data_IF_550349453786
#
_entry.id   IF_550349453786
#
_cell.length_a   1.000
_cell.length_b   1.000
_cell.length_c   1.000
_cell.angle_alpha   90.00
_cell.angle_beta   90.00
_cell.angle_gamma   90.00
#
_symmetry.space_group_name_H-M   'P 1'
#
loop_
_entity.id
_entity.type
_entity.pdbx_description
1 polymer ?
#
# COMPACT_ATOMS: atom_id res chain seq x y z
N UNK A 1 -23.14 -25.61 -1.08
CA UNK A 1 -23.99 -24.56 -1.75
C UNK A 1 -22.60 -24.23 -2.72
N UNK A 2 -22.23 -24.64 -3.62
CA UNK A 2 -21.38 -23.96 -4.29
C UNK A 2 -21.90 -22.90 -5.10
N UNK A 3 -21.45 -21.85 -4.92
CA UNK A 3 -21.69 -20.54 -5.56
C UNK A 3 -20.97 -21.03 -7.11
N UNK A 4 -21.17 -21.12 -8.32
CA UNK A 4 -20.61 -21.18 -9.41
C UNK A 4 -21.14 -19.84 -9.87
N UNK A 5 -19.42 -18.72 -9.58
CA UNK A 5 -19.49 -17.93 -9.81
C UNK A 5 -19.56 -17.83 -11.05
N UNK A 6 -20.50 -18.04 -11.97
CA UNK A 6 -20.53 -17.90 -13.75
C UNK A 6 -20.01 -16.19 -14.33
N UNK A 7 -19.14 -15.74 -15.13
CA UNK A 7 -18.79 -14.79 -15.14
C UNK A 7 -20.18 -13.90 -15.60
N UNK A 8 -21.31 -13.39 -14.75
CA UNK A 8 -22.80 -13.15 -15.12
C UNK A 8 -21.86 -11.33 -16.17
N UNK A 9 -22.44 -11.81 -17.40
CA UNK A 9 -22.30 -10.32 -17.79
C UNK A 9 -23.10 -9.41 -16.68
N UNK A 10 -21.83 -8.26 -16.77
CA UNK A 10 -22.11 -7.22 -15.37
C UNK A 10 -23.11 -6.58 -15.83
N UNK A 11 -23.85 -6.41 -16.59
CA UNK A 11 -25.13 -5.52 -17.16
C UNK A 11 -26.21 -6.23 -16.99
N UNK A 12 -26.39 -7.29 -16.94
CA UNK A 12 -27.55 -7.80 -17.06
C UNK A 12 -27.94 -8.69 -16.02
N UNK A 13 -29.35 -9.14 -15.73
CA UNK A 13 -29.34 -9.82 -13.99
C UNK A 13 -30.26 -10.76 -14.67
N UNK A 14 -29.91 -11.97 -14.88
CA UNK A 14 -30.84 -13.01 -15.55
C UNK A 14 -31.15 -14.43 -13.75
N UNK A 15 -32.22 -13.77 -13.98
CA UNK A 15 -33.00 -14.93 -12.56
C UNK A 15 -33.49 -16.04 -13.18
N UNK A 16 -33.30 -17.22 -13.15
CA UNK A 16 -34.01 -18.59 -13.53
C UNK A 16 -34.30 -18.59 -12.21
N UNK A 17 -35.66 -19.32 -11.71
CA UNK A 17 -36.47 -19.56 -11.44
C UNK A 17 -37.69 -20.59 -11.56
N UNK A 18 -37.62 -21.35 -10.57
CA UNK A 18 -38.48 -22.71 -10.35
C UNK A 18 -38.60 -23.29 -9.39
N UNK A 19 -40.41 -23.26 -9.32
CA UNK A 19 -41.20 -23.40 -7.92
C UNK A 19 -42.34 -24.48 -7.98
N UNK A 20 -42.30 -25.21 -7.01
CA UNK A 20 -43.72 -26.06 -7.39
C UNK A 20 -44.31 -25.61 -5.91
N UNK A 21 -45.64 -25.34 -6.07
CA UNK A 21 -46.61 -25.44 -4.21
C UNK A 21 -47.75 -25.87 -4.54
N UNK A 22 -48.54 -26.47 -3.60
CA UNK A 22 -49.24 -27.73 -3.03
C UNK A 22 -50.32 -26.64 -2.22
N UNK A 23 -51.60 -26.72 -2.88
CA UNK A 23 -52.78 -25.69 -2.24
C UNK A 23 -53.32 -26.78 -1.74
N UNK A 24 -53.84 -27.05 -0.33
CA UNK A 24 -55.44 -27.60 -0.07
C UNK A 24 -56.24 -26.95 0.39
N UNK A 25 -57.76 -27.05 -0.08
CA UNK A 25 -58.55 -26.07 0.17
C UNK A 25 -59.87 -27.08 0.61
N UNK A 26 -60.12 -26.89 1.86
CA UNK A 26 -61.77 -27.21 2.38
C UNK A 26 -63.29 -26.83 1.37
N UNK A 27 -62.58 -26.08 0.99
CA UNK A 27 -63.55 -25.38 -0.42
C UNK A 27 -64.02 -26.70 -1.71
N UNK A 28 -65.63 -26.73 -2.16
CA UNK A 28 -65.39 -27.18 -2.78
C UNK A 28 -64.71 -26.56 -4.08
N UNK A 29 -63.33 -26.93 -4.25
CA UNK A 29 -62.58 -26.22 -5.66
C UNK A 29 -62.29 -27.21 -6.37
N UNK A 30 -62.76 -27.38 -7.84
CA UNK A 30 -62.34 -27.93 -8.83
C UNK A 30 -61.22 -28.75 -9.09
N UNK A 31 -60.12 -28.61 -8.35
CA UNK A 31 -58.73 -28.96 -8.16
C UNK A 31 -59.16 -29.09 -6.45
N UNK A 32 -58.60 -30.49 -5.97
CA UNK A 32 -58.57 -30.45 -4.54
C UNK A 32 -58.04 -32.00 -4.21
N UNK A 33 -56.27 -32.08 -4.27
CA UNK A 33 -54.84 -31.07 -4.39
C UNK A 33 -55.00 -30.29 -5.51
N UNK A 34 -54.26 -28.97 -5.39
CA UNK A 34 -53.87 -27.93 -6.31
C UNK A 34 -52.41 -28.20 -6.44
N UNK A 35 -52.01 -28.86 -7.21
CA UNK A 35 -50.53 -28.77 -7.62
C UNK A 35 -49.91 -27.56 -8.47
N UNK A 36 -49.49 -26.40 -8.17
CA UNK A 36 -48.93 -25.20 -9.05
C UNK A 36 -47.44 -25.35 -9.82
N UNK A 37 -46.93 -25.64 -11.00
CA UNK A 37 -45.34 -25.33 -11.01
C UNK A 37 -45.52 -24.99 -11.63
N UNK A 38 -44.01 -23.82 -11.74
CA UNK A 38 -43.69 -22.76 -12.28
C UNK A 38 -42.19 -22.66 -13.22
N UNK A 39 -41.75 -22.45 -13.61
CA UNK A 39 -40.39 -22.37 -14.52
C UNK A 39 -40.06 -21.17 -15.39
N UNK A 40 -39.30 -20.11 -14.67
CA UNK A 40 -39.58 -18.77 -14.90
C UNK A 40 -38.25 -18.16 -15.36
N UNK A 41 -37.87 -17.19 -16.42
CA UNK A 41 -36.96 -16.70 -16.90
C UNK A 41 -37.44 -15.36 -16.77
N UNK A 42 -36.50 -14.27 -16.44
CA UNK A 42 -36.39 -13.10 -16.02
C UNK A 42 -35.26 -12.48 -16.14
N UNK A 43 -34.78 -11.16 -16.95
CA UNK A 43 -34.41 -10.43 -17.64
C UNK A 43 -34.54 -9.11 -17.23
N UNK A 44 -33.50 -8.45 -16.22
CA UNK A 44 -33.62 -7.50 -15.70
C UNK A 44 -32.31 -6.45 -16.42
N UNK A 45 -32.64 -5.39 -17.36
CA UNK A 45 -31.54 -4.43 -17.79
C UNK A 45 -31.66 -3.30 -17.26
N UNK A 46 -30.76 -3.03 -16.71
CA UNK A 46 -30.06 -1.23 -16.46
C UNK A 46 -30.05 -0.46 -17.49
N UNK A 47 -30.70 0.77 -17.93
CA UNK A 47 -30.61 1.61 -18.81
C UNK A 47 -30.07 3.10 -18.40
N UNK A 48 -30.01 3.45 -17.51
CA UNK A 48 -29.44 4.73 -16.73
C UNK A 48 -28.21 4.31 -15.82
N UNK A 49 -28.70 4.38 -14.44
CA UNK A 49 -27.57 3.70 -13.51
C UNK A 49 -27.16 2.41 -13.77
N UNK A 50 -25.69 2.24 -13.70
CA UNK A 50 -25.60 0.73 -13.47
C UNK A 50 -25.67 0.34 -14.79
N UNK A 51 -25.97 0.95 -16.60
CA UNK A 51 -25.87 0.67 -17.82
C UNK A 51 -24.77 0.47 -18.29
N UNK A 52 -23.52 0.94 -17.99
CA UNK A 52 -22.78 1.37 -19.03
C UNK A 52 -21.15 0.43 -18.42
N UNK A 53 -20.72 -0.23 -19.29
CA UNK A 53 -19.21 -1.24 -19.11
C UNK A 53 -18.59 -0.55 -17.98
N UNK A 54 -18.32 0.84 -18.42
CA UNK A 54 -17.33 1.47 -17.83
C UNK A 54 -17.46 1.53 -16.40
N UNK A 55 -19.13 1.66 -15.59
CA UNK A 55 -19.38 1.82 -13.96
C UNK A 55 -18.94 0.31 -13.20
N UNK A 56 -19.53 -0.88 -14.66
CA UNK A 56 -19.52 -2.18 -14.12
C UNK A 56 -18.64 -2.99 -13.70
N UNK A 57 -17.50 -2.52 -15.09
CA UNK A 57 -16.06 -3.03 -14.93
C UNK A 57 -15.23 -2.27 -13.91
N UNK A 58 -15.67 -0.85 -13.43
CA UNK A 58 -14.62 -0.06 -12.25
C UNK A 58 -14.56 -0.73 -11.54
N UNK A 59 -14.68 -1.83 -10.77
CA UNK A 59 -13.90 -2.59 -9.76
C UNK A 59 -13.00 -3.24 -10.05
N UNK A 60 -13.28 -4.08 -10.83
CA UNK A 60 -11.84 -4.68 -11.95
C UNK A 60 -11.14 -4.00 -12.39
N UNK A 61 -11.45 -2.80 -12.91
CA UNK A 61 -10.29 -1.51 -13.36
C UNK A 61 -9.33 -1.20 -11.84
N UNK A 62 -10.41 -1.03 -10.93
CA UNK A 62 -10.06 -0.33 -9.80
C UNK A 62 -8.69 -1.76 -9.18
N UNK A 63 -9.49 -2.59 -9.09
CA UNK A 63 -8.03 -3.81 -8.17
C UNK A 63 -6.96 -3.81 -9.43
N UNK A 64 -6.71 -3.47 -11.06
CA UNK A 64 -6.04 -3.54 -11.41
C UNK A 64 -4.91 -2.70 -11.40
N UNK A 65 -5.53 -1.23 -11.28
CA UNK A 65 -4.51 -0.04 -10.79
C UNK A 65 -3.85 -0.57 -9.25
N UNK A 66 -4.75 -0.43 -8.29
CA UNK A 66 -4.30 -1.31 -7.32
C UNK A 66 -2.92 -2.41 -6.92
N UNK A 67 -3.05 -2.91 -8.05
CA UNK A 67 -2.27 -4.11 -7.69
C UNK A 67 -0.85 -3.95 -8.40
N UNK A 68 -0.84 -3.14 -9.55
CA UNK A 68 0.21 -2.13 -10.27
C UNK A 68 0.57 -1.24 -9.19
N UNK A 69 -0.02 -0.28 -8.27
CA UNK A 69 0.39 0.32 -7.11
C UNK A 69 0.83 -0.31 -6.22
N UNK A 70 0.46 -1.41 -5.62
CA UNK A 70 1.63 -2.56 -5.03
C UNK A 70 2.70 -2.61 -5.23
N UNK A 71 3.33 -3.04 -6.40
CA UNK A 71 4.14 -3.13 -7.13
C UNK A 71 4.96 -2.01 -7.23
N UNK A 72 4.97 -0.83 -7.38
CA UNK A 72 5.50 0.58 -6.77
C UNK A 72 5.85 0.72 -5.85
N UNK A 73 4.88 0.33 -4.46
CA UNK A 73 4.89 0.85 -2.81
C UNK A 73 5.87 -0.62 -2.81
N UNK A 74 6.10 -1.64 -3.21
CA UNK A 74 7.33 -2.42 -2.75
C UNK A 74 8.54 -2.15 -3.19
N UNK A 75 8.29 -1.44 -4.35
CA UNK A 75 10.07 -0.88 -4.95
C UNK A 75 10.17 0.02 -3.95
N UNK A 76 9.33 0.59 -3.54
CA UNK A 76 9.64 1.98 -2.84
C UNK A 76 9.85 1.54 -1.26
N UNK A 77 9.67 0.54 -1.56
CA UNK A 77 9.99 0.22 0.57
C UNK A 77 11.02 -0.76 0.31
N UNK A 78 11.57 -1.22 -0.88
CA UNK A 78 12.99 -2.11 -1.09
C UNK A 78 14.16 -0.88 -1.26
N UNK A 79 13.83 0.14 -2.34
CA UNK A 79 15.04 1.09 -2.59
C UNK A 79 15.26 1.68 -0.99
N UNK A 80 14.45 2.16 0.09
CA UNK A 80 14.47 2.09 0.96
C UNK A 80 15.05 1.53 1.87
N UNK A 81 14.85 0.47 2.08
CA UNK A 81 15.57 -0.49 3.28
C UNK A 81 17.25 -0.78 2.03
N UNK A 82 17.58 -0.54 1.18
CA UNK A 82 18.77 -0.49 0.57
C UNK A 82 19.86 0.97 0.53
N UNK A 83 18.78 1.62 0.75
CA UNK A 83 19.54 2.81 0.67
C UNK A 83 19.74 3.18 2.93
N UNK A 84 18.82 2.37 4.00
CA UNK A 84 19.19 2.60 5.30
C UNK A 84 19.97 1.81 5.45
N UNK A 85 20.09 0.56 4.43
CA UNK A 85 21.26 -0.28 4.85
C UNK A 85 22.44 0.33 4.43
N UNK A 86 22.76 0.74 3.38
CA UNK A 86 23.95 1.58 3.14
C UNK A 86 24.25 2.38 4.19
N UNK A 87 23.55 3.13 4.53
CA UNK A 87 23.53 4.54 5.91
C UNK A 87 24.29 3.80 6.70
N UNK A 88 23.43 2.51 7.35
CA UNK A 88 23.79 2.13 8.36
C UNK A 88 25.33 1.35 7.96
N UNK A 89 25.61 0.77 6.71
CA UNK A 89 27.00 0.18 7.11
C UNK A 89 27.90 1.47 7.20
N UNK A 90 28.23 2.48 6.30
CA UNK A 90 28.97 3.51 6.38
C UNK A 90 29.06 4.31 7.81
N UNK A 91 27.93 3.98 8.77
CA UNK A 91 28.15 4.58 9.89
C UNK A 91 29.04 3.80 10.83
N UNK A 92 29.05 2.55 10.38
CA UNK A 92 29.58 1.25 11.29
C UNK A 92 31.13 1.80 10.58
N UNK A 93 31.47 2.06 9.37
CA UNK A 93 32.39 2.14 8.81
C UNK A 93 33.33 3.73 9.21
N UNK A 94 32.55 4.46 9.48
CA UNK A 94 33.15 5.73 10.17
C UNK A 94 32.85 5.76 12.24
N UNK A 95 32.34 4.93 12.36
CA UNK A 95 32.70 4.63 13.90
C UNK A 95 33.74 3.98 14.30
N UNK A 96 34.40 2.98 13.41
CA UNK A 96 35.46 2.30 13.24
C UNK A 96 36.68 3.02 13.62
N UNK A 97 36.76 3.79 12.14
CA UNK A 97 37.73 4.81 11.75
C UNK A 97 37.95 5.82 12.86
N UNK A 98 37.10 6.28 13.24
CA UNK A 98 37.26 6.99 14.81
C UNK A 98 37.26 6.69 15.88
N UNK A 99 37.28 5.50 16.57
CA UNK A 99 37.85 4.37 17.15
C UNK A 99 39.57 4.43 17.30
N UNK A 100 40.08 4.01 15.95
CA UNK A 100 40.95 3.89 15.64
C UNK A 100 41.88 5.39 15.79
N UNK A 101 41.31 6.32 15.34
CA UNK A 101 41.74 8.03 15.29
C UNK A 101 41.70 8.20 17.22
N UNK A 102 40.87 7.85 17.87
CA UNK A 102 40.94 8.17 19.50
C UNK A 102 42.15 6.93 19.90
N UNK A 103 42.07 5.91 19.28
CA UNK A 103 43.01 4.66 19.97
C UNK A 103 44.62 5.82 19.48
N UNK A 104 44.90 6.53 18.57
CA UNK A 104 46.08 7.08 18.27
C UNK A 104 46.36 8.16 19.58
N UNK A 105 45.03 8.63 20.00
CA UNK A 105 45.42 10.33 20.56
C UNK A 105 45.45 9.00 21.81
N UNK A 106 44.82 8.55 22.24
CA UNK A 106 45.16 8.04 23.85
C UNK A 106 46.46 7.50 24.11
N UNK A 107 47.03 6.73 22.84
CA UNK A 107 48.64 6.23 22.97
C UNK A 107 49.47 7.83 23.01
N UNK A 108 49.15 8.76 22.20
CA UNK A 108 50.08 9.94 22.21
C UNK A 108 49.83 10.79 23.78
N UNK A 109 48.66 10.78 24.44
CA UNK A 109 48.31 10.84 25.83
C UNK A 109 49.46 10.12 26.91
N UNK A 110 48.76 8.95 26.87
CA UNK A 110 50.00 8.00 27.32
C UNK A 110 51.23 8.12 27.54
N UNK A 111 52.01 8.52 26.59
CA UNK A 111 53.43 8.68 26.00
C UNK A 111 53.79 10.07 26.70
N UNK A 112 53.03 10.92 26.65
CA UNK A 112 52.85 12.30 27.16
C UNK A 112 53.25 12.33 28.66
N UNK A 113 52.25 11.33 29.19
CA UNK A 113 52.10 11.03 30.91
C UNK A 113 53.10 10.64 31.48
N UNK A 114 53.94 9.80 30.72
CA UNK A 114 54.88 9.19 31.10
C UNK A 114 56.04 9.81 31.06
N UNK A 115 56.02 10.69 30.23
CA UNK A 115 57.50 11.79 30.17
C UNK A 115 57.67 12.80 31.10
N UNK A 116 55.88 13.47 30.92
CA UNK A 116 56.09 14.27 31.99
C UNK A 116 56.01 13.79 33.67
N UNK A 117 55.80 12.68 33.95
CA UNK A 117 56.43 11.67 34.88
C UNK A 117 57.63 11.76 34.99
N UNK A 118 58.13 11.21 34.19
CA UNK A 118 60.31 11.23 34.42
C UNK A 118 60.43 12.80 34.64
N UNK A 119 59.89 13.66 33.52
CA UNK A 119 60.59 15.32 34.14
C UNK A 119 60.11 15.81 35.28
N UNK A 120 59.05 15.45 35.69
CA UNK A 120 58.84 15.54 36.93
C UNK A 120 59.96 15.15 38.13
N UNK A 121 60.57 14.01 38.13
CA UNK A 121 61.37 12.78 38.67
C UNK A 121 62.62 13.62 38.70
N UNK A 122 62.93 14.33 37.41
CA UNK A 122 64.66 14.97 37.26
C UNK A 122 64.10 16.62 38.22
N UNK A 123 62.61 17.08 38.47
CA UNK A 123 62.80 18.45 38.86
C UNK A 123 62.35 19.27 37.50
N UNK A 124 62.31 19.05 36.57
CA UNK A 124 62.27 19.61 35.14
C UNK A 124 60.43 20.26 35.29
N UNK A 125 59.65 20.23 35.43
CA UNK A 125 58.32 20.04 35.28
C UNK A 125 57.66 20.34 36.81
N UNK A 126 56.72 20.79 37.02
CA UNK A 126 55.86 21.09 38.28
C UNK A 126 54.34 19.57 38.41
N UNK A 127 54.28 19.52 39.58
CA UNK A 127 52.91 18.59 39.96
C UNK A 127 51.94 19.07 39.02
N UNK A 128 51.62 20.22 38.81
CA UNK A 128 50.64 20.09 38.02
C UNK A 128 50.78 20.15 36.60
N UNK A 129 51.32 20.05 35.79
CA UNK A 129 51.75 20.02 34.72
C UNK A 129 51.68 17.97 34.64
N UNK A 130 52.12 17.26 35.40
CA UNK A 130 51.38 15.94 35.41
C UNK A 130 50.28 15.77 35.73
N UNK A 131 48.97 16.49 36.60
CA UNK A 131 48.14 16.43 36.72
C UNK A 131 46.95 16.44 35.46
N UNK A 132 47.81 17.65 34.46
CA UNK A 132 47.43 17.80 33.36
C UNK A 132 47.27 17.16 32.04
N UNK A 133 48.70 16.46 32.18
CA UNK A 133 48.40 15.44 31.45
C UNK A 133 47.56 13.47 32.15
N UNK A 134 47.53 13.68 33.29
CA UNK A 134 46.61 12.37 33.74
C UNK A 134 45.73 12.95 33.45
N UNK A 135 44.87 13.73 33.59
CA UNK A 135 43.59 14.61 33.38
C UNK A 135 43.66 14.01 31.79
N UNK A 136 44.08 14.70 30.90
CA UNK A 136 43.79 14.45 29.32
C UNK A 136 44.03 12.78 29.37
N UNK A 137 44.64 12.09 29.52
CA UNK A 137 45.29 10.49 29.06
C UNK A 137 43.16 10.04 29.87
N UNK A 138 43.09 10.25 30.80
CA UNK A 138 41.41 10.08 31.40
C UNK A 138 40.81 10.31 30.56
N UNK A 139 40.62 11.16 30.16
CA UNK A 139 39.74 11.77 28.82
C UNK A 139 39.69 10.77 27.66
N UNK A 140 41.03 11.04 26.90
CA UNK A 140 41.34 9.83 26.24
C UNK A 140 40.82 8.58 26.35
N UNK A 141 40.84 7.95 27.46
CA UNK A 141 40.30 6.40 28.14
C UNK A 141 39.07 6.34 28.51
N UNK A 142 38.30 7.74 28.27
CA UNK A 142 36.80 7.21 28.41
C UNK A 142 36.45 7.48 26.88
N UNK A 143 37.09 8.50 26.06
CA UNK A 143 36.81 8.24 24.61
C UNK A 143 36.80 6.93 24.42
N UNK A 144 37.48 6.10 24.46
CA UNK A 144 37.52 4.95 23.62
C UNK A 144 36.70 4.05 24.15
N UNK A 145 35.52 4.18 25.74
CA UNK A 145 34.79 3.62 25.90
C UNK A 145 33.21 4.30 25.32
N UNK A 146 33.58 5.30 24.77
CA UNK A 146 32.48 6.05 24.01
C UNK A 146 32.51 5.29 22.51
N UNK A 147 33.45 5.17 21.90
CA UNK A 147 33.61 4.61 20.75
C UNK A 147 33.50 3.17 20.50
N UNK A 148 33.55 2.53 21.99
CA UNK A 148 33.02 1.13 21.64
C UNK A 148 32.22 1.00 21.40
N UNK A 149 31.09 1.65 22.63
CA UNK A 149 29.61 1.35 22.67
C UNK A 149 28.62 1.90 21.29
N UNK A 150 29.36 3.47 20.46
CA UNK A 150 28.88 3.47 19.05
C UNK A 150 29.35 2.67 18.14
N UNK A 151 30.45 2.01 17.65
CA UNK A 151 30.46 0.71 17.21
C UNK A 151 29.38 -0.60 17.23
N UNK A 152 28.97 -0.83 19.07
CA UNK A 152 28.22 -2.14 19.15
C UNK A 152 26.78 -1.83 18.46
N UNK A 153 26.27 -0.14 18.97
CA UNK A 153 24.99 0.27 18.51
C UNK A 153 25.02 0.47 16.89
N UNK A 154 26.16 0.44 15.88
CA UNK A 154 26.16 1.07 14.46
C UNK A 154 25.79 -0.88 14.33
N UNK A 155 26.45 -1.10 14.49
CA UNK A 155 26.11 -2.68 14.61
C UNK A 155 25.02 -3.74 14.86
N UNK A 156 24.55 -3.07 15.52
CA UNK A 156 22.80 -3.37 16.16
C UNK A 156 22.22 -2.77 14.80
N UNK A 157 22.49 -1.48 14.42
CA UNK A 157 21.41 -0.91 13.74
C UNK A 157 21.46 -1.50 11.81
N UNK A 158 22.72 -2.08 12.17
CA UNK A 158 23.07 -2.56 10.55
C UNK A 158 22.37 -4.07 10.31
N UNK A 159 22.57 -4.30 11.75
CA UNK A 159 22.10 -5.98 11.66
C UNK A 159 20.46 -6.15 11.50
N UNK A 160 19.81 -4.69 12.04
CA UNK A 160 18.42 -4.29 12.35
C UNK A 160 17.90 -4.17 10.36
N UNK A 161 18.78 -3.43 9.70
CA UNK A 161 18.35 -3.15 8.47
C UNK A 161 18.84 -4.24 7.65
N UNK A 162 19.32 -5.31 7.93
CA UNK A 162 19.92 -6.68 7.28
C UNK A 162 18.85 -7.82 7.60
N UNK A 163 17.70 -7.21 8.73
CA UNK A 163 17.40 -8.33 9.30
C UNK A 163 17.68 -9.75 9.85
N UNK A 164 18.55 -9.20 10.48
CA UNK A 164 19.54 -10.36 11.32
C UNK A 164 19.25 -9.95 12.72
N UNK A 165 18.30 -8.99 13.01
CA UNK A 165 17.80 -8.88 14.67
C UNK A 165 17.55 -9.72 14.93
N UNK A 166 18.27 -10.42 15.95
CA UNK A 166 17.94 -11.59 17.02
C UNK A 166 17.38 -11.63 18.58
N UNK A 167 15.98 -11.74 18.26
CA UNK A 167 15.12 -11.63 19.53
C UNK A 167 15.51 -11.78 20.75
N UNK A 168 17.01 -12.71 21.20
CA UNK A 168 16.85 -13.66 22.29
C UNK A 168 18.76 -13.61 22.12
N UNK A 169 19.31 -12.80 21.73
CA UNK A 169 20.45 -12.07 21.92
C UNK A 169 21.82 -13.17 21.24
N UNK A 170 21.46 -13.93 20.50
CA UNK A 170 22.43 -15.22 20.13
C UNK A 170 23.09 -14.93 19.18
N UNK A 171 22.94 -13.87 18.26
CA UNK A 171 23.77 -13.77 17.19
C UNK A 171 24.87 -12.68 17.54
N UNK A 172 26.31 -13.15 17.95
CA UNK A 172 27.67 -12.82 18.40
C UNK A 172 28.28 -13.21 17.24
N UNK A 173 28.75 -11.61 16.89
CA UNK A 173 29.74 -11.60 15.72
C UNK A 173 30.46 -10.47 15.31
N UNK A 174 31.39 -10.26 15.51
CA UNK A 174 32.25 -8.56 14.52
C UNK A 174 31.91 -8.39 13.33
N UNK A 175 30.63 -7.38 13.03
CA UNK A 175 30.75 -7.42 11.44
C UNK A 175 32.09 -6.74 10.91
N UNK A 176 32.73 -6.87 10.14
CA UNK A 176 33.82 -6.46 9.65
C UNK A 176 33.89 -5.80 8.59
N UNK A 177 33.90 -4.60 8.29
CA UNK A 177 33.66 -3.52 7.33
C UNK A 177 35.11 -3.99 6.32
N UNK A 178 34.44 -4.13 4.78
CA UNK A 178 35.59 -4.65 4.04
C UNK A 178 36.43 -2.94 2.96
N UNK A 179 34.96 -2.78 2.28
CA UNK A 179 35.23 -1.54 1.75
C UNK A 179 35.04 0.10 2.57
N UNK A 180 36.35 0.80 1.76
CA UNK A 180 36.43 1.92 1.95
C UNK A 180 36.24 2.61 0.82
N UNK A 181 35.70 4.08 1.40
CA UNK A 181 34.85 4.78 -0.04
C UNK A 181 36.15 4.79 -0.61
N UNK A 182 35.28 4.80 -1.94
CA UNK A 182 36.27 5.06 -3.44
C UNK A 182 36.03 6.44 -3.65
N UNK A 183 37.35 6.71 -4.42
CA UNK A 183 37.46 8.58 -4.62
C UNK A 183 35.97 8.62 -5.22
N UNK A 184 35.30 10.07 -5.13
CA UNK A 184 34.35 10.32 -5.13
C UNK A 184 34.69 11.18 -7.03
N UNK A 185 33.57 10.12 -7.56
CA UNK A 185 32.94 10.58 -9.30
C UNK A 185 33.02 11.33 -9.19
N UNK A 186 32.80 12.84 -10.19
CA UNK A 186 32.66 14.04 -10.68
C UNK A 186 31.25 14.55 -10.60
N UNK A 187 30.89 15.07 -9.73
CA UNK A 187 28.98 15.49 -9.05
C UNK A 187 28.50 15.89 -10.66
N UNK A 188 27.98 15.40 -11.19
CA UNK A 188 26.54 15.47 -11.94
C UNK A 188 25.81 16.82 -11.84
N UNK A 189 25.61 17.30 -13.03
CA UNK A 189 25.20 18.76 -12.86
C UNK A 189 23.76 19.15 -11.70
N UNK A 190 23.47 20.22 -10.78
CA UNK A 190 22.67 20.20 -10.12
C UNK A 190 20.89 19.77 -10.99
N UNK A 191 21.18 20.30 -12.12
CA UNK A 191 20.36 20.77 -12.96
C UNK A 191 19.52 19.37 -13.55
N UNK A 192 20.40 18.41 -13.97
CA UNK A 192 20.06 17.01 -14.61
C UNK A 192 20.02 16.11 -12.76
N UNK A 193 20.19 15.95 -12.06
CA UNK A 193 20.13 15.49 -10.79
C UNK A 193 18.51 15.44 -10.05
N UNK A 194 18.15 16.79 -10.19
CA UNK A 194 17.51 17.24 -10.05
C UNK A 194 15.97 16.41 -10.90
N UNK A 195 16.03 16.92 -12.05
CA UNK A 195 15.43 16.31 -13.09
C UNK A 195 14.46 14.72 -13.08
N UNK A 196 15.82 14.13 -13.09
CA UNK A 196 16.21 12.64 -13.29
C UNK A 196 15.55 12.22 -11.38
N UNK A 197 16.19 12.86 -10.40
CA UNK A 197 14.88 12.58 -9.48
C UNK A 197 13.93 12.56 -9.07
N UNK A 198 13.31 13.77 -9.95
CA UNK A 198 11.80 13.96 -10.05
C UNK A 198 10.40 12.79 -11.55
N UNK A 199 12.14 12.51 -12.23
CA UNK A 199 11.32 11.54 -13.40
C UNK A 199 11.39 10.18 -12.71
N UNK A 200 12.39 9.98 -12.55
CA UNK A 200 12.11 8.25 -12.39
C UNK A 200 11.93 7.86 -10.78
N UNK A 201 10.86 9.30 -9.56
CA UNK A 201 10.65 8.71 -8.58
C UNK A 201 9.26 7.69 -8.47
N UNK A 202 9.62 6.57 -7.81
CA UNK A 202 8.87 5.56 -7.36
C UNK A 202 7.55 6.07 -6.79
N UNK A 203 7.86 7.02 -5.63
CA UNK A 203 6.35 7.61 -5.08
C UNK A 203 5.57 8.17 -5.47
N UNK A 204 6.34 9.09 -6.56
CA UNK A 204 5.54 10.20 -7.77
C UNK A 204 4.12 8.73 -8.48
N UNK A 205 4.93 7.91 -8.78
CA UNK A 205 4.57 6.75 -9.60
C UNK A 205 3.28 5.94 -8.63
N UNK A 206 3.67 6.29 -7.58
CA UNK A 206 2.30 5.19 -6.72
C UNK A 206 1.21 6.21 -6.60
N UNK A 207 1.48 7.77 -6.51
CA UNK A 207 0.60 8.14 -6.18
C UNK A 207 -0.48 9.09 -7.74
N UNK A 208 0.40 8.59 -8.83
CA UNK A 208 -0.36 8.82 -9.98
C UNK A 208 -1.43 7.21 -10.27
N UNK A 209 -1.13 6.42 -9.73
CA UNK A 209 -1.99 5.34 -9.71
C UNK A 209 -3.18 5.20 -9.10
N UNK A 210 -2.98 6.46 -7.55
CA UNK A 210 -3.73 6.68 -6.68
C UNK A 210 -5.20 7.67 -7.67
N UNK A 211 -4.17 8.56 -7.97
CA UNK A 211 -5.03 9.73 -8.55
C UNK A 211 -6.17 8.70 -9.60
N UNK A 212 -5.73 7.43 -10.24
CA UNK A 212 -6.55 6.89 -11.19
C UNK A 212 -7.40 6.52 -10.20
N UNK A 213 -7.06 5.77 -8.92
CA UNK A 213 -8.24 5.27 -8.19
C UNK A 213 -9.33 6.31 -7.58
N UNK A 214 -8.88 7.26 -7.85
CA UNK A 214 -10.00 8.41 -7.11
C UNK A 214 -10.41 8.81 -8.57
N UNK A 215 -9.92 8.63 -9.68
CA UNK A 215 -10.89 8.82 -11.15
C UNK A 215 -11.67 7.99 -11.28
N UNK A 216 -11.54 6.32 -10.88
CA UNK A 216 -12.51 5.43 -10.96
C UNK A 216 -13.30 5.86 -9.70
N UNK A 217 -12.91 6.18 -9.01
CA UNK A 217 -13.85 6.16 -7.85
C UNK A 217 -15.00 7.42 -8.05
N UNK A 218 -14.38 8.76 -8.51
CA UNK A 218 -15.23 9.70 -9.35
C UNK A 218 -16.44 9.50 -10.11
N UNK A 219 -16.23 8.34 -11.03
CA UNK A 219 -16.79 7.58 -12.23
C UNK A 219 -18.20 6.88 -11.42
N UNK A 220 -17.44 6.67 -10.15
CA UNK A 220 -18.77 5.75 -9.83
C UNK A 220 -19.95 6.53 -9.03
N UNK A 221 -19.12 7.23 -8.18
CA UNK A 221 -19.78 8.54 -7.02
C UNK A 221 -21.10 9.21 -8.51
N UNK A 222 -20.81 9.65 -9.52
CA UNK A 222 -21.43 10.13 -10.53
C UNK A 222 -22.24 9.81 -11.21
N UNK A 223 -22.09 7.93 -11.33
CA UNK A 223 -23.21 7.34 -11.48
C UNK A 223 -24.26 6.97 -10.79
N UNK A 224 -23.73 7.03 -9.51
CA UNK A 224 -25.38 6.93 -7.96
C UNK A 224 -25.48 8.01 -8.31
N UNK A 225 -25.56 9.34 -8.96
CA UNK A 225 -26.54 10.40 -9.49
C UNK A 225 -27.69 10.12 -10.71
N UNK A 226 -27.33 9.09 -11.10
CA UNK A 226 -28.66 8.74 -12.08
C UNK A 226 -29.48 8.09 -11.37
N UNK A 227 -31.01 8.18 -12.13
CA UNK A 227 -31.99 7.52 -11.55
C UNK A 227 -32.11 6.15 -12.03
N UNK A 228 -32.24 4.95 -11.18
CA UNK A 228 -32.94 3.53 -11.50
C UNK A 228 -34.12 3.74 -12.70
N UNK A 229 -33.53 3.20 -13.79
CA UNK A 229 -34.74 2.65 -15.00
C UNK A 229 -33.92 1.13 -15.66
N UNK A 230 -34.87 0.26 -15.05
CA UNK A 230 -34.80 -1.03 -15.56
C UNK A 230 -35.74 -1.09 -16.38
N UNK A 231 -35.60 -2.01 -17.70
CA UNK A 231 -36.27 -2.79 -18.14
C UNK A 231 -35.99 -4.04 -17.59
N UNK A 232 -37.51 -4.59 -17.53
CA UNK A 232 -37.97 -6.02 -16.81
C UNK A 232 -38.71 -6.77 -17.99
N UNK A 233 -38.36 -8.02 -18.57
CA UNK A 233 -38.36 -9.12 -19.21
C UNK A 233 -38.79 -10.26 -18.75
N UNK A 234 -39.96 -10.73 -19.01
CA UNK A 234 -39.76 -12.37 -17.98
C UNK A 234 -40.63 -12.98 -19.16
N UNK A 235 -40.26 -14.66 -19.55
CA UNK A 235 -41.34 -15.34 -19.72
C UNK A 235 -41.19 -16.49 -18.10
N UNK A 236 -42.82 -17.12 -18.08
CA UNK A 236 -42.83 -17.52 -17.14
C UNK A 236 -43.79 -18.90 -17.81
N UNK A 237 -43.79 -20.29 -17.53
CA UNK A 237 -44.53 -21.53 -18.11
C UNK A 237 -44.83 -22.29 -16.92
N UNK A 238 -46.38 -22.60 -16.66
CA UNK A 238 -46.68 -22.73 -15.66
C UNK A 238 -47.83 -24.16 -15.84
N UNK A 239 -47.42 -24.76 -15.04
CA UNK A 239 -48.46 -26.05 -14.81
C UNK A 239 -49.13 -26.08 -13.87
N UNK A 240 -50.57 -26.80 -13.99
CA UNK A 240 -51.15 -27.27 -12.93
C UNK A 240 -52.23 -27.97 -12.68
N UNK A 241 -51.67 -29.41 -11.89
CA UNK A 241 -52.54 -30.41 -11.97
C UNK A 241 -53.22 -30.70 -10.92
N UNK A 242 -54.33 -32.10 -10.30
CA UNK A 242 -54.32 -32.43 -8.80
C UNK A 242 -53.12 -33.74 -8.91
N UNK A 243 -52.16 -34.00 -9.65
CA UNK A 243 -50.93 -34.29 -9.13
C UNK A 243 -49.75 -34.01 -9.35
N UNK A 244 -48.82 -33.34 -8.76
CA UNK A 244 -47.64 -33.08 -8.82
C UNK A 244 -46.70 -33.21 -9.84
N UNK A 245 -46.49 -33.89 -10.23
CA UNK A 245 -45.69 -34.77 -11.27
C UNK A 245 -46.07 -34.41 -12.63
N UNK A 246 -47.46 -34.48 -13.13
CA UNK A 246 -48.18 -33.29 -13.95
C UNK A 246 -47.88 -32.30 -14.08
N UNK A 247 -48.35 -31.39 -12.91
CA UNK A 247 -48.46 -30.28 -12.95
C UNK A 247 -47.12 -29.54 -13.36
N UNK A 248 -45.91 -30.18 -12.55
CA UNK A 248 -44.37 -30.16 -13.08
C UNK A 248 -43.56 -30.16 -14.67
N UNK A 249 -44.89 -31.51 -15.35
CA UNK A 249 -44.45 -31.25 -16.20
C UNK A 249 -44.89 -30.98 -17.24
N UNK A 250 -46.60 -30.31 -16.81
CA UNK A 250 -46.92 -29.52 -17.90
C UNK A 250 -46.43 -28.08 -17.62
N UNK A 251 -45.90 -27.37 -16.87
CA UNK A 251 -44.84 -26.15 -16.45
C UNK A 251 -43.69 -26.44 -17.87
N UNK A 252 -42.90 -27.92 -17.80
CA UNK A 252 -41.84 -28.05 -18.69
C UNK A 252 -42.41 -28.54 -19.86
N UNK A 253 -43.56 -28.57 -20.49
CA UNK A 253 -44.31 -28.87 -21.44
C UNK A 253 -44.72 -27.18 -22.25
N UNK A 254 -44.50 -26.07 -21.53
CA UNK A 254 -45.59 -24.82 -21.62
C UNK A 254 -46.84 -25.17 -21.91
N UNK A 255 -47.63 -25.76 -21.08
CA UNK A 255 -49.04 -25.94 -21.56
C UNK A 255 -49.80 -24.57 -20.59
N UNK A 256 -49.04 -24.23 -19.93
CA UNK A 256 -49.47 -22.57 -19.79
C UNK A 256 -48.42 -21.57 -19.73
N UNK A 257 -48.48 -20.62 -20.35
CA UNK A 257 -47.01 -19.18 -20.56
C UNK A 257 -48.05 -17.72 -20.07
N UNK A 258 -46.55 -17.63 -19.20
CA UNK A 258 -47.27 -15.65 -18.67
C UNK A 258 -45.75 -14.52 -19.41
N UNK A 259 -45.98 -14.18 -20.05
CA UNK A 259 -44.68 -13.20 -20.17
C UNK A 259 -45.10 -11.70 -19.44
N UNK A 260 -43.62 -11.24 -19.36
CA UNK A 260 -43.52 -9.95 -18.12
C UNK A 260 -43.24 -8.64 -19.23
N UNK A 261 -43.60 -7.81 -19.75
CA UNK A 261 -42.95 -6.48 -19.91
C UNK A 261 -43.03 -5.50 -18.95
N UNK A 262 -41.74 -4.87 -18.31
CA UNK A 262 -42.06 -3.74 -17.05
C UNK A 262 -40.87 -2.69 -17.37
N UNK A 263 -41.76 -1.85 -17.57
CA UNK A 263 -40.31 -0.50 -17.28
C UNK A 263 -40.31 0.26 -15.63
N UNK A 264 -39.14 -0.30 -15.00
CA UNK A 264 -39.21 0.12 -13.22
C UNK A 264 -38.45 1.66 -13.32
N UNK A 265 -38.95 2.34 -12.95
CA UNK A 265 -38.37 4.10 -12.46
C UNK A 265 -38.23 3.39 -10.52
N UNK A 266 -37.34 4.25 -10.02
CA UNK A 266 -36.68 4.41 -9.16
C UNK A 266 -35.60 5.26 -8.63
N UNK A 267 -36.27 6.44 -8.21
CA UNK A 267 -36.11 7.46 -8.36
C UNK A 267 -35.99 8.32 -6.56
N UNK A 268 -34.89 8.26 -5.93
CA UNK A 268 -34.56 8.93 -4.51
C UNK A 268 -35.41 10.98 -4.57
N UNK A 269 -35.79 11.54 -4.15
CA UNK A 269 -36.00 12.45 -3.60
C UNK A 269 -35.22 13.49 -3.64
N UNK A 270 -34.56 14.18 -4.98
CA UNK A 270 -33.66 15.15 -4.36
C UNK A 270 -32.25 14.47 -4.43
N UNK A 271 -31.78 13.56 -4.37
CA UNK A 271 -30.58 12.76 -4.69
C UNK A 271 -29.11 13.29 -3.64
N UNK A 272 -29.67 14.21 -2.41
CA UNK A 272 -28.63 14.80 -1.90
C UNK A 272 -27.36 14.17 -1.05
N UNK A 273 -27.87 12.86 -1.04
CA UNK A 273 -26.83 11.96 -0.81
C UNK A 273 -25.69 11.46 -1.69
N UNK A 274 -26.34 11.08 -2.78
CA UNK A 274 -25.52 11.01 -4.01
C UNK A 274 -24.66 12.10 -4.64
N UNK A 275 -25.54 13.26 -4.19
CA UNK A 275 -24.75 14.52 -4.90
C UNK A 275 -23.65 15.20 -4.12
N UNK A 276 -23.83 14.17 -3.01
CA UNK A 276 -22.72 15.23 -1.49
C UNK A 276 -21.47 14.05 -1.95
N UNK A 277 -21.84 12.44 -1.83
CA UNK A 277 -20.63 11.81 -2.30
C UNK A 277 -19.84 12.15 -3.95
N UNK A 278 -20.71 12.03 -4.86
CA UNK A 278 -19.87 12.62 -6.23
C UNK A 278 -19.27 14.55 -5.78
N UNK A 279 -19.77 15.19 -4.70
CA UNK A 279 -18.82 16.20 -4.65
C UNK A 279 -17.70 15.86 -4.12
N UNK A 280 -17.50 14.60 -3.07
CA UNK A 280 -16.49 14.37 -1.91
C UNK A 280 -15.75 13.84 -3.14
N UNK A 281 -16.11 12.76 -3.87
CA UNK A 281 -14.87 11.95 -4.78
C UNK A 281 -14.21 13.23 -5.29
N UNK A 282 -15.33 13.92 -6.15
CA UNK A 282 -14.13 15.73 -7.01
C UNK A 282 -13.30 16.12 -5.84
N UNK A 283 -13.48 16.42 -4.75
CA UNK A 283 -12.53 16.73 -3.61
C UNK A 283 -11.66 15.83 -3.74
N UNK A 284 -11.74 14.58 -3.73
CA UNK A 284 -10.60 13.72 -2.84
C UNK A 284 -9.59 13.66 -4.52
N UNK A 285 -10.43 13.53 -5.93
CA UNK A 285 -9.53 13.62 -6.64
C UNK A 285 -8.06 14.49 -6.89
N UNK A 286 -9.26 15.73 -6.57
CA UNK A 286 -8.61 17.47 -6.50
C UNK A 286 -7.22 17.15 -5.42
N UNK A 287 -7.37 16.94 -4.90
CA UNK A 287 -6.60 16.58 -3.49
C UNK A 287 -5.61 15.39 -3.49
N UNK A 288 -5.48 14.55 -4.31
CA UNK A 288 -4.50 13.40 -5.24
C UNK A 288 -3.85 14.00 -5.78
N UNK A 289 -4.41 14.86 -6.49
CA UNK A 289 -3.77 15.83 -7.69
C UNK A 289 -2.45 16.63 -7.04
N UNK A 290 -2.89 17.55 -6.01
CA UNK A 290 -2.00 18.31 -5.05
C UNK A 290 -0.85 17.67 -4.86
N UNK A 291 -1.32 16.66 -4.09
CA UNK A 291 -0.38 15.72 -3.09
C UNK A 291 0.42 15.30 -3.95
N UNK A 292 0.86 14.77 -5.55
CA UNK A 292 1.62 14.36 -6.50
C UNK A 292 2.42 15.55 -6.79
N UNK A 293 2.02 16.86 -6.58
CA UNK A 293 2.46 18.57 -6.73
C UNK A 293 3.80 18.30 -5.90
N UNK A 294 3.03 18.49 -4.62
CA UNK A 294 4.04 18.58 -3.48
C UNK A 294 4.38 17.47 -3.02
N UNK A 295 4.58 16.31 -3.60
CA UNK A 295 5.74 14.81 -3.82
C UNK A 295 6.85 15.40 -4.67
N UNK A 296 6.45 15.47 -5.61
CA UNK A 296 7.57 16.61 -6.99
C UNK A 296 8.51 17.26 -6.41
N UNK A 297 8.10 18.36 -5.89
CA UNK A 297 8.67 19.50 -4.94
C UNK A 297 9.38 18.51 -3.95
N UNK A 298 8.76 17.99 -2.96
CA UNK A 298 10.16 17.52 -2.15
C UNK A 298 10.93 16.39 -2.64
N UNK A 299 10.68 15.76 -3.17
CA UNK A 299 11.73 15.47 -4.25
C UNK A 299 12.84 16.36 -4.48
N UNK A 300 12.53 17.56 -5.31
CA UNK A 300 13.23 17.85 -5.77
C UNK A 300 13.92 18.83 -5.10
N UNK A 301 13.53 19.66 -3.47
CA UNK A 301 14.57 20.12 -2.51
C UNK A 301 14.86 18.90 -2.01
N UNK A 302 14.99 17.79 -1.80
CA UNK A 302 15.60 16.73 -1.48
C UNK A 302 16.85 16.30 -2.16
N UNK A 303 16.89 16.58 -3.35
CA UNK A 303 17.64 16.07 -4.34
C UNK A 303 18.86 17.26 -4.45
N UNK A 304 18.56 19.01 -4.33
CA UNK A 304 19.31 19.49 -3.99
C UNK A 304 19.91 19.75 -2.78
N UNK A 305 19.62 19.24 -1.89
CA UNK A 305 19.94 19.45 -0.24
C UNK A 305 21.14 18.03 -0.55
N UNK A 306 20.91 16.68 -0.72
CA UNK A 306 21.96 15.86 -1.09
C UNK A 306 22.95 16.44 -1.61
N UNK A 307 22.58 17.16 -3.06
CA UNK A 307 23.82 17.13 -3.75
C UNK A 307 24.70 18.55 -3.16
N UNK A 308 23.99 19.50 -2.64
CA UNK A 308 24.97 20.28 -1.98
C UNK A 308 25.72 19.46 -0.88
N UNK A 309 25.14 18.62 -0.25
CA UNK A 309 25.67 17.81 1.39
C UNK A 309 27.10 17.26 0.47
N UNK A 310 26.89 16.95 -0.64
CA UNK A 310 28.01 15.84 -1.36
C UNK A 310 29.05 16.80 -2.08
N UNK A 311 28.93 18.01 -2.07
CA UNK A 311 29.59 19.48 -2.85
C UNK A 311 30.24 19.37 -1.57
N UNK A 312 29.95 19.61 -0.83
CA UNK A 312 30.88 20.46 0.48
C UNK A 312 32.06 19.61 0.80
#
# INVERSE_FOLDING_TARGET
PHQSSAASDVYKRQTLDSSTSRRYSNNNAARNPDYGSDVGLLIRQPLLKDAWSTVNLAPLARAKVTAERSLFELRSEVLDLVLNTEIAYWNLAYARADKSLIASSLALAENLLEENGERKRLGLVTSLVVLQAEAEFLNQQEDIIQADRAIEDAQDVLRHAMGQSDFIGTISGEILVMSLPDSMEPLRSIGDVVKDSVLSDVDAKVQEHRIEVERINLILAQNETLPNLDLTTGVTYLGRDQDGNTAYRGAYNADGHDWTLGLEVRMPWGFRDAQARARQAERGLESATLQLYNIKQEKALAARNAWRSASA
#
